data_IF_184870770762
#
_entry.id   IF_184870770762
#
_cell.length_a   1.000
_cell.length_b   1.000
_cell.length_c   1.000
_cell.angle_alpha   90.00
_cell.angle_beta   90.00
_cell.angle_gamma   90.00
#
_symmetry.space_group_name_H-M   'P 1'
#
loop_
_entity.id
_entity.type
_entity.pdbx_description
1 polymer ?
#
# COMPACT_ATOMS: atom_id res chain seq x y z
N UNK A 1 -8.05 5.37 -19.54
CA UNK A 1 -7.14 6.37 -18.16
C UNK A 1 -6.78 5.73 -17.37
N UNK A 2 -6.02 6.18 -17.13
CA UNK A 2 -4.79 6.47 -15.90
C UNK A 2 -4.71 7.34 -14.67
N UNK A 3 -4.68 7.47 -13.28
CA UNK A 3 -5.06 8.62 -12.77
C UNK A 3 -3.69 8.61 -11.48
N UNK A 4 -3.42 9.99 -10.73
CA UNK A 4 -2.93 9.97 -9.67
C UNK A 4 -3.15 10.33 -8.58
N UNK A 5 -3.33 8.69 -7.46
CA UNK A 5 -3.93 9.20 -6.42
C UNK A 5 -2.94 9.68 -5.41
N UNK A 6 -3.66 10.74 -4.99
CA UNK A 6 -2.74 11.68 -4.14
C UNK A 6 -3.11 10.83 -2.22
N UNK A 7 -2.50 10.72 -1.37
CA UNK A 7 -2.79 10.35 0.24
C UNK A 7 -1.77 10.92 1.06
N UNK A 8 -2.26 10.79 2.51
CA UNK A 8 -1.18 11.24 3.51
C UNK A 8 -0.21 10.54 3.81
N UNK A 9 -0.09 8.92 2.98
CA UNK A 9 1.01 7.91 2.95
C UNK A 9 1.86 7.52 1.95
N UNK A 10 1.16 8.32 0.35
CA UNK A 10 2.13 7.97 -0.43
C UNK A 10 1.03 8.81 -1.47
N UNK A 11 1.99 9.03 -2.57
CA UNK A 11 0.97 9.02 -4.28
C UNK A 11 1.53 8.07 -4.68
N UNK A 12 0.30 7.37 -5.79
CA UNK A 12 -0.09 6.42 -6.57
C UNK A 12 -0.45 6.53 -7.90
N UNK A 13 0.26 5.99 -9.03
CA UNK A 13 -0.23 5.66 -10.53
C UNK A 13 -0.92 4.80 -10.67
N UNK A 14 -2.18 4.59 -10.94
CA UNK A 14 -2.89 3.58 -11.06
C UNK A 14 -4.16 3.56 -12.04
N UNK A 15 -4.53 2.50 -12.65
CA UNK A 15 -5.98 2.31 -13.38
C UNK A 15 -7.25 1.75 -12.44
N UNK A 16 -6.89 1.83 -11.06
CA UNK A 16 -8.21 1.47 -10.29
C UNK A 16 -9.45 2.77 -10.71
N UNK A 17 -10.51 2.41 -11.19
CA UNK A 17 -11.62 3.46 -11.68
C UNK A 17 -12.57 3.44 -10.64
N UNK A 18 -12.04 4.31 -9.62
CA UNK A 18 -13.21 5.02 -8.56
C UNK A 18 -13.53 6.16 -8.49
N UNK A 19 -14.70 6.24 -8.45
CA UNK A 19 -15.23 7.71 -7.46
C UNK A 19 -14.46 8.10 -6.47
N UNK A 20 -14.64 9.72 -6.39
CA UNK A 20 -14.09 10.25 -5.40
C UNK A 20 -14.66 9.52 -4.39
N UNK A 21 -15.55 9.91 -4.29
CA UNK A 21 -16.44 9.03 -3.13
C UNK A 21 -15.94 7.77 -2.75
N UNK A 22 -15.78 6.91 -3.66
CA UNK A 22 -15.44 5.64 -3.23
C UNK A 22 -14.03 5.74 -2.66
N UNK A 23 -12.85 6.54 -3.22
CA UNK A 23 -11.72 6.88 -2.45
C UNK A 23 -11.58 7.13 -1.04
N UNK A 24 -12.39 8.16 -0.87
CA UNK A 24 -12.61 8.76 0.27
C UNK A 24 -13.55 7.52 1.72
N UNK A 25 -13.59 7.23 0.69
CA UNK A 25 -14.43 5.51 1.86
C UNK A 25 -13.21 4.40 2.19
N UNK A 26 -12.36 4.66 0.70
CA UNK A 26 -11.35 2.99 0.31
C UNK A 26 -10.14 3.40 1.77
N UNK A 27 -9.64 5.09 1.88
CA UNK A 27 -8.51 5.32 2.15
C UNK A 27 -8.80 6.69 3.14
N UNK A 28 -8.62 6.65 4.34
CA UNK A 28 -8.78 7.34 5.44
C UNK A 28 -8.00 8.78 5.08
N UNK A 29 -7.04 9.05 4.33
CA UNK A 29 -6.50 10.12 4.21
C UNK A 29 -5.79 10.50 2.70
N UNK A 30 -7.40 10.36 1.92
CA UNK A 30 -7.50 10.17 0.72
C UNK A 30 -7.50 11.87 0.29
N UNK A 31 -6.39 12.38 -0.39
CA UNK A 31 -6.73 14.06 -0.28
C UNK A 31 -7.03 14.36 -1.87
N UNK A 32 -6.46 14.14 -3.07
CA UNK A 32 -7.28 14.13 -4.47
C UNK A 32 -6.71 13.50 -5.76
N UNK A 33 -7.44 13.19 -6.27
CA UNK A 33 -7.23 12.31 -7.82
C UNK A 33 -7.61 13.24 -9.48
N UNK A 34 -5.92 13.09 -9.38
CA UNK A 34 -6.12 13.73 -10.95
C UNK A 34 -6.03 12.40 -12.65
N UNK A 35 -7.32 12.67 -12.82
CA UNK A 35 -7.13 11.96 -14.12
C UNK A 35 -6.63 12.20 -15.41
N UNK A 36 -5.92 11.25 -16.56
CA UNK A 36 -5.70 11.48 -18.03
C UNK A 36 -6.43 10.40 -18.65
N UNK A 37 -6.68 10.94 -20.12
CA UNK A 37 -7.63 10.25 -20.91
C UNK A 37 -6.78 8.59 -21.24
N UNK A 38 -5.32 9.00 -21.63
CA UNK A 38 -4.32 8.30 -21.93
C UNK A 38 -2.97 8.11 -21.22
N UNK A 39 -2.30 7.11 -21.33
CA UNK A 39 -0.65 6.66 -20.94
C UNK A 39 -0.12 8.05 -21.25
N UNK A 40 -0.11 8.49 -22.69
CA UNK A 40 0.56 9.61 -23.11
C UNK A 40 0.62 10.91 -21.91
N UNK A 41 -0.30 11.23 -21.95
CA UNK A 41 -0.93 12.54 -21.23
C UNK A 41 -0.58 12.41 -19.91
N UNK A 42 -0.21 11.33 -19.06
CA UNK A 42 0.56 10.98 -17.86
C UNK A 42 2.01 11.09 -18.35
N UNK A 43 2.37 10.30 -18.81
CA UNK A 43 4.08 10.67 -19.37
C UNK A 43 4.71 12.14 -19.22
N UNK A 44 3.98 12.91 -20.23
CA UNK A 44 3.78 14.23 -20.71
C UNK A 44 3.88 15.27 -18.95
N UNK A 45 2.92 14.58 -18.09
CA UNK A 45 3.10 15.18 -16.61
C UNK A 45 4.36 14.95 -15.58
N UNK A 46 4.33 13.62 -16.04
CA UNK A 46 5.52 12.97 -15.21
C UNK A 46 7.00 13.62 -16.29
N UNK A 47 6.74 14.01 -17.27
CA UNK A 47 8.10 14.57 -17.62
C UNK A 47 8.11 16.29 -17.27
N UNK A 48 6.76 17.47 -17.08
CA UNK A 48 7.41 18.22 -17.31
C UNK A 48 6.70 18.87 -15.95
N UNK A 49 5.77 18.09 -14.69
CA UNK A 49 6.01 18.49 -14.04
C UNK A 49 6.76 18.09 -12.71
N UNK A 50 7.03 17.16 -13.02
CA UNK A 50 7.48 16.40 -12.05
C UNK A 50 9.12 16.37 -12.33
N UNK A 51 9.95 16.62 -13.12
CA UNK A 51 11.11 17.36 -14.34
C UNK A 51 11.31 15.79 -14.13
N UNK A 52 11.04 14.51 -14.66
CA UNK A 52 11.69 13.54 -14.88
C UNK A 52 12.39 13.65 -15.96
N UNK A 53 13.36 12.60 -16.02
CA UNK A 53 14.42 12.33 -17.27
C UNK A 53 14.04 11.25 -17.98
N UNK A 54 14.75 11.12 -19.30
CA UNK A 54 13.97 9.83 -20.43
C UNK A 54 14.07 8.87 -19.61
N UNK A 55 14.96 8.53 -19.19
CA UNK A 55 15.51 7.00 -18.78
C UNK A 55 14.02 6.65 -17.64
N UNK A 56 14.05 7.40 -16.63
CA UNK A 56 12.82 7.50 -15.87
C UNK A 56 11.24 7.16 -16.94
N UNK A 57 11.22 8.08 -17.20
CA UNK A 57 10.07 7.87 -18.19
C UNK A 57 9.81 6.48 -18.82
N UNK A 58 10.77 6.48 -19.42
CA UNK A 58 10.73 4.66 -20.21
C UNK A 58 10.64 3.94 -19.09
N UNK A 59 11.23 3.43 -17.85
CA UNK A 59 11.08 2.97 -16.92
C UNK A 59 9.80 2.91 -16.36
N UNK A 60 9.08 4.00 -16.10
CA UNK A 60 7.30 3.65 -15.72
C UNK A 60 7.01 3.62 -16.86
N UNK A 61 6.76 4.01 -18.06
CA UNK A 61 6.28 3.35 -19.11
C UNK A 61 6.27 1.82 -19.19
N UNK A 62 7.38 0.87 -19.03
CA UNK A 62 7.89 -0.05 -18.93
C UNK A 62 6.89 -0.78 -18.36
N UNK A 63 6.71 0.00 -17.21
CA UNK A 63 5.65 -0.85 -15.85
C UNK A 63 3.91 -0.75 -16.39
N UNK A 64 3.70 0.55 -17.06
CA UNK A 64 2.44 1.13 -17.30
C UNK A 64 1.80 -0.16 -18.47
N UNK A 65 2.54 -0.19 -19.14
CA UNK A 65 2.24 -1.25 -20.35
C UNK A 65 1.70 -2.21 -19.69
N UNK A 66 2.34 -2.94 -18.85
CA UNK A 66 1.98 -4.80 -18.32
C UNK A 66 1.05 -4.55 -18.05
N UNK A 67 -0.14 -5.72 -19.08
CA UNK A 67 -1.56 -5.74 -18.66
C UNK A 67 -1.92 -6.33 -17.34
N UNK A 68 -0.83 -6.69 -16.60
CA UNK A 68 -1.39 -7.07 -14.66
C UNK A 68 -0.46 -5.95 -13.67
N UNK A 69 -0.14 -4.64 -13.96
CA UNK A 69 0.15 -3.60 -13.44
C UNK A 69 -0.91 -3.50 -11.96
N UNK A 70 -0.37 -3.29 -11.13
CA UNK A 70 -1.43 -2.73 -10.24
C UNK A 70 -1.60 -0.90 -9.93
N UNK A 71 -0.40 -0.96 -9.48
CA UNK A 71 0.02 0.25 -9.16
C UNK A 71 1.43 0.54 -9.20
N UNK A 72 1.53 1.72 -9.06
CA UNK A 72 3.26 2.57 -8.80
C UNK A 72 3.41 3.59 -8.02
N UNK A 73 3.36 3.37 -6.27
CA UNK A 73 3.95 4.00 -5.62
C UNK A 73 5.16 4.79 -5.87
N UNK A 74 4.59 6.38 -5.74
CA UNK A 74 5.96 7.36 -5.64
C UNK A 74 6.53 8.45 -4.90
N UNK A 75 7.02 9.27 -4.76
CA UNK A 75 7.05 9.64 -3.55
C UNK A 75 7.95 11.26 -4.17
N UNK A 76 7.86 12.27 -4.28
CA UNK A 76 8.65 13.71 -4.47
C UNK A 76 8.84 14.48 -3.21
N UNK A 77 9.75 14.16 -2.84
CA UNK A 77 10.43 15.16 -1.76
C UNK A 77 11.24 16.27 -2.15
N UNK A 78 11.22 17.35 -1.87
CA UNK A 78 11.99 18.35 -2.19
C UNK A 78 13.88 17.88 -1.83
N UNK A 79 14.22 17.10 -1.25
CA UNK A 79 15.57 16.82 -0.68
C UNK A 79 15.59 15.26 -1.41
N UNK A 80 14.84 14.94 -1.20
CA UNK A 80 14.68 13.13 -1.77
C UNK A 80 14.81 12.67 -3.13
N UNK A 81 14.26 13.94 -4.15
CA UNK A 81 14.20 13.29 -5.75
C UNK A 81 13.13 12.55 -5.64
N UNK A 82 12.36 12.21 -7.01
CA UNK A 82 11.22 11.28 -7.64
C UNK A 82 12.19 9.93 -7.20
N UNK A 83 11.36 9.10 -6.62
CA UNK A 83 11.41 7.76 -6.23
C UNK A 83 10.11 7.03 -6.24
N UNK A 84 10.27 5.78 -7.51
CA UNK A 84 9.03 5.14 -7.70
C UNK A 84 9.36 3.81 -6.97
N UNK A 85 8.43 2.77 -6.79
CA UNK A 85 8.48 1.30 -7.17
C UNK A 85 7.22 1.02 -7.72
N UNK A 86 7.17 0.05 -8.68
CA UNK A 86 5.74 -1.01 -8.24
C UNK A 86 5.71 -1.56 -6.95
N UNK A 87 3.99 -1.16 -7.53
CA UNK A 87 2.95 -1.69 -5.73
C UNK A 87 1.94 -2.65 -6.71
N UNK A 88 2.20 -4.12 -5.66
CA UNK A 88 1.27 -4.81 -6.15
C UNK A 88 0.54 -4.96 -5.44
N UNK A 89 0.11 -4.09 -4.20
CA UNK A 89 -1.55 -4.27 -3.58
C UNK A 89 -2.33 -3.78 -4.19
N UNK A 90 -3.38 -4.40 -4.31
CA UNK A 90 -4.71 -4.04 -5.33
C UNK A 90 -5.94 -3.66 -4.44
N UNK A 91 -5.99 -2.49 -4.72
CA UNK A 91 -7.12 -1.50 -4.04
C UNK A 91 -8.17 -1.81 -3.84
N UNK A 92 -8.91 -2.76 -4.59
CA UNK A 92 -10.10 -3.24 -4.62
C UNK A 92 -10.34 -4.46 -4.15
N UNK A 93 -9.79 -5.27 -4.06
CA UNK A 93 -9.65 -6.70 -2.76
C UNK A 93 -9.62 -6.70 -1.34
N UNK A 94 -9.45 -5.40 -1.14
CA UNK A 94 -9.36 -4.78 0.82
C UNK A 94 -10.66 -4.71 1.25
N UNK A 95 -11.55 -5.46 2.11
CA UNK A 95 -12.84 -5.04 2.57
C UNK A 95 -12.55 -3.99 4.04
N UNK A 96 -13.50 -2.38 3.88
CA UNK A 96 -13.36 -1.03 4.27
C UNK A 96 -12.35 -0.52 4.37
N UNK A 97 -12.21 0.28 5.15
CA UNK A 97 -11.28 1.16 5.02
C UNK A 97 -9.84 1.52 5.41
N UNK A 98 -8.91 1.51 4.60
CA UNK A 98 -7.22 1.17 4.54
C UNK A 98 -6.69 2.57 5.56
N UNK A 99 -6.11 2.36 7.07
CA UNK A 99 -6.00 3.67 7.23
C UNK A 99 -4.25 3.93 7.40
N UNK A 100 -3.20 2.72 7.22
CA UNK A 100 -2.05 2.59 6.50
C UNK A 100 -1.43 1.27 5.95
N UNK A 101 -0.75 1.41 4.86
CA UNK A 101 -0.15 -0.42 4.68
C UNK A 101 1.22 0.43 3.93
N UNK A 102 2.19 -0.70 4.10
CA UNK A 102 3.20 -0.84 3.60
C UNK A 102 3.45 -2.03 2.47
N UNK A 103 3.67 -2.30 1.24
CA UNK A 103 3.92 -3.29 0.46
C UNK A 103 4.37 -4.87 0.64
N UNK A 104 3.71 -5.80 0.30
CA UNK A 104 4.31 -6.84 1.12
C UNK A 104 4.80 -6.90 2.20
N UNK A 105 3.99 -5.78 3.03
CA UNK A 105 4.44 -6.13 4.78
C UNK A 105 3.42 -6.25 5.57
N UNK A 106 2.65 -5.13 5.41
CA UNK A 106 1.34 -5.45 6.11
C UNK A 106 0.47 -4.31 5.50
N UNK A 107 -1.21 -4.50 5.86
CA UNK A 107 -2.05 -3.38 5.67
C UNK A 107 -3.11 -3.15 7.44
N UNK A 108 -3.27 -2.16 7.56
CA UNK A 108 -3.80 -1.60 8.92
C UNK A 108 -4.96 -1.32 7.86
N UNK A 109 -6.31 -2.09 8.53
CA UNK A 109 -7.65 -1.21 8.16
C UNK A 109 -8.50 -1.25 9.68
N UNK A 110 -9.52 -0.60 8.98
CA UNK A 110 -11.09 -0.24 9.67
C UNK A 110 -12.55 -1.00 9.46
N UNK A 111 -13.00 -1.83 9.65
CA UNK A 111 -13.94 -2.53 8.88
C UNK A 111 -15.04 -2.63 9.98
N UNK A 112 -16.55 -2.58 9.97
CA UNK A 112 -17.45 -2.89 10.60
C UNK A 112 -16.97 -2.16 12.15
N UNK A 113 -16.33 -1.09 12.29
CA UNK A 113 -15.92 -0.16 13.47
C UNK A 113 -14.93 -0.79 14.11
N UNK A 114 -14.18 -1.94 13.61
CA UNK A 114 -13.37 -2.92 14.14
C UNK A 114 -11.58 -2.36 13.21
N UNK A 115 -11.05 -2.48 14.01
CA UNK A 115 -9.33 -2.59 13.82
C UNK A 115 -8.75 -3.47 13.07
N UNK A 116 -8.42 -3.54 12.06
CA UNK A 116 -7.51 -5.14 11.89
C UNK A 116 -6.27 -4.48 11.01
N UNK A 117 -4.95 -5.28 11.68
CA UNK A 117 -3.59 -5.74 11.21
C UNK A 117 -3.74 -6.89 9.91
N UNK A 118 -3.07 -6.61 8.64
CA UNK A 118 -3.03 -7.72 7.89
C UNK A 118 -1.44 -7.64 7.73
N UNK A 119 -0.64 -8.91 8.41
CA UNK A 119 0.73 -8.88 8.26
C UNK A 119 1.34 -9.95 7.76
N UNK A 120 2.40 -9.79 6.47
CA UNK A 120 2.79 -10.65 6.01
C UNK A 120 4.19 -11.38 6.46
N UNK A 121 4.02 -12.24 6.79
CA UNK A 121 5.87 -13.03 7.54
C UNK A 121 6.07 -13.94 6.89
N UNK A 122 7.64 -13.40 6.64
CA UNK A 122 8.84 -14.05 6.18
C UNK A 122 9.09 -14.15 4.53
N UNK A 123 8.70 -13.00 3.74
CA UNK A 123 9.33 -12.89 2.41
C UNK A 123 9.26 -13.75 1.34
N UNK A 124 8.45 -14.40 1.09
CA UNK A 124 7.16 -15.31 0.63
C UNK A 124 5.95 -15.33 1.12
N UNK A 125 5.41 -14.47 0.20
CA UNK A 125 3.71 -13.96 0.82
C UNK A 125 3.06 -15.17 0.98
N UNK A 126 3.24 -16.64 1.66
CA UNK A 126 2.61 -17.38 2.07
C UNK A 126 2.02 -17.82 3.46
N UNK A 127 2.20 -16.65 4.40
CA UNK A 127 1.79 -16.20 6.03
C UNK A 127 0.99 -14.97 5.54
N UNK A 128 -0.31 -14.97 5.86
CA UNK A 128 -0.78 -13.36 5.55
C UNK A 128 -1.90 -13.97 7.25
N UNK A 129 -1.31 -13.04 8.20
CA UNK A 129 -2.25 -13.24 9.16
C UNK A 129 -3.42 -11.64 9.65
N UNK A 130 -4.59 -11.98 9.59
CA UNK A 130 -4.94 -11.19 10.14
C UNK A 130 -5.55 -10.74 11.45
N UNK A 131 -5.17 -9.83 12.23
CA UNK A 131 -4.97 -10.11 13.78
C UNK A 131 -5.71 -8.28 13.51
N UNK A 132 -6.78 -8.76 14.82
CA UNK A 132 -7.91 -7.58 15.11
C UNK A 132 -7.26 -6.99 16.47
N UNK A 133 -7.67 -5.81 16.33
CA UNK A 133 -6.51 -5.51 17.62
C UNK A 133 -7.42 -5.15 18.39
N UNK A 134 -6.64 -5.49 19.76
CA UNK A 134 -7.40 -5.32 21.44
C UNK A 134 -8.02 -3.70 21.87
N UNK A 135 -8.52 -3.39 22.47
CA UNK A 135 -9.01 -1.90 23.09
C UNK A 135 -7.33 -1.29 23.45
N UNK A 136 -6.71 -1.49 24.35
CA UNK A 136 -5.52 -1.36 24.56
C UNK A 136 -4.81 -0.74 23.33
N UNK A 137 -4.46 -1.53 22.56
CA UNK A 137 -3.67 -1.52 21.08
C UNK A 137 -4.18 -0.26 20.37
N UNK A 138 -5.79 -0.29 20.29
CA UNK A 138 -6.03 0.99 19.97
C UNK A 138 -6.23 2.14 20.58
N UNK A 139 -6.57 2.04 22.06
CA UNK A 139 -6.05 3.39 22.85
C UNK A 139 -4.68 3.98 22.55
N UNK A 140 -3.80 3.08 22.48
CA UNK A 140 -2.30 3.60 21.71
C UNK A 140 -2.65 3.69 20.54
N UNK A 141 -2.79 3.59 19.13
CA UNK A 141 -3.20 4.17 18.22
C UNK A 141 -3.60 5.23 18.30
N UNK A 142 -4.69 5.40 19.09
CA UNK A 142 -5.47 7.15 18.88
C UNK A 142 -4.18 7.78 19.85
N UNK A 143 -3.59 7.45 20.59
CA UNK A 143 -2.32 8.19 21.22
C UNK A 143 -1.14 8.44 20.61
N UNK A 144 -0.94 7.50 20.18
CA UNK A 144 0.58 8.06 19.13
C UNK A 144 0.93 7.62 17.47
N UNK A 145 -0.42 7.40 16.92
CA UNK A 145 -0.69 7.10 15.86
C UNK A 145 0.26 5.94 15.22
N UNK A 146 0.29 6.08 13.91
CA UNK A 146 1.05 5.54 13.32
C UNK A 146 2.88 4.25 14.02
N UNK A 147 3.40 5.20 14.75
CA UNK A 147 4.33 4.66 15.39
C UNK A 147 3.81 3.21 16.33
N UNK A 148 2.35 3.80 16.78
CA UNK A 148 1.89 1.86 17.26
C UNK A 148 2.00 1.14 16.72
N UNK A 149 1.50 1.19 15.24
CA UNK A 149 1.40 0.01 14.19
C UNK A 149 2.66 -0.11 13.65
N UNK A 150 3.66 0.14 13.56
CA UNK A 150 5.31 -0.02 13.57
C UNK A 150 5.67 -0.80 14.61
N UNK A 151 5.76 -0.39 15.79
CA UNK A 151 6.02 -1.19 16.87
C UNK A 151 5.19 -2.58 16.75
N UNK A 152 3.74 -2.51 16.64
CA UNK A 152 3.35 -4.04 16.98
C UNK A 152 3.85 -5.00 15.25
N UNK A 153 3.66 -4.37 14.31
CA UNK A 153 5.30 -4.84 13.28
C UNK A 153 6.03 -5.17 13.94
N UNK A 154 7.16 -4.68 13.87
CA UNK A 154 8.69 -5.27 14.45
C UNK A 154 8.22 -6.17 15.72
N UNK A 155 7.15 -5.93 16.79
CA UNK A 155 7.04 -6.91 17.77
C UNK A 155 6.73 -8.64 16.96
N UNK A 156 5.87 -8.46 15.98
CA UNK A 156 5.48 -9.65 15.57
C UNK A 156 6.63 -10.42 14.42
N UNK A 157 7.50 -9.08 13.59
CA UNK A 157 8.45 -9.52 12.87
C UNK A 157 9.30 -10.52 13.75
N UNK A 158 9.95 -9.61 15.35
CA UNK A 158 10.98 -10.88 16.20
C UNK A 158 10.15 -12.23 16.62
N UNK A 159 8.82 -12.15 16.72
CA UNK A 159 8.57 -13.53 16.83
C UNK A 159 8.85 -14.51 15.76
N UNK A 160 8.98 -13.96 14.36
CA UNK A 160 9.28 -14.86 13.41
C UNK A 160 10.69 -15.38 13.72
N UNK A 161 10.62 -16.59 13.23
CA UNK A 161 12.16 -17.29 13.66
C UNK A 161 11.69 -18.16 14.91
N UNK A 162 10.39 -18.31 15.14
CA UNK A 162 10.11 -19.08 16.55
C UNK A 162 9.99 -20.87 15.83
N UNK A 163 10.42 -21.75 16.85
CA UNK A 163 10.29 -22.69 15.90
C UNK A 163 9.04 -23.77 15.22
N UNK A 164 7.47 -22.99 16.14
CA UNK A 164 6.27 -22.83 16.06
C UNK A 164 5.97 -22.17 13.85
N UNK A 165 6.87 -21.19 13.88
CA UNK A 165 6.76 -20.60 12.24
C UNK A 165 7.23 -21.57 11.34
N UNK A 166 8.37 -22.02 12.20
CA UNK A 166 9.28 -22.99 10.73
C UNK A 166 8.21 -24.54 10.80
N UNK A 167 7.41 -24.54 11.81
CA UNK A 167 7.02 -26.13 12.10
C UNK A 167 5.34 -25.63 10.93
N UNK A 168 5.11 -24.70 11.33
CA UNK A 168 3.71 -24.10 9.57
C UNK A 168 4.62 -24.42 8.82
N UNK A 169 5.43 -23.59 8.21
CA UNK A 169 6.02 -23.92 7.01
C UNK A 169 5.94 -25.42 6.51
N UNK A 170 6.47 -26.04 6.92
CA UNK A 170 6.56 -27.44 7.05
C UNK A 170 5.59 -27.92 6.80
N UNK A 171 4.07 -27.41 7.25
CA UNK A 171 2.86 -28.42 7.23
C UNK A 171 2.25 -27.47 6.42
N UNK A 172 2.60 -27.14 5.09
CA UNK A 172 1.61 -26.79 4.01
C UNK A 172 0.59 -26.45 4.57
N UNK A 173 -0.11 -25.72 5.69
CA UNK A 173 -0.70 -25.38 6.20
C UNK A 173 -1.44 -23.70 5.87
N UNK A 174 -1.52 -23.75 4.45
CA UNK A 174 -2.25 -22.77 3.70
C UNK A 174 -4.02 -22.53 4.65
N UNK A 175 -4.30 -21.16 5.17
CA UNK A 175 -5.74 -21.51 6.06
C UNK A 175 -5.59 -19.94 5.38
N UNK A 176 -6.66 -19.88 4.18
CA UNK A 176 -7.69 -18.64 3.79
C UNK A 176 -6.75 -17.86 3.13
#
# INVERSE_FOLDING_TARGET
>A
MIFILYTGIGSFITRTNFTVTQWNEKLYRFQKLVGFIDDKELLEELKFVYHLDHKDIECINSIIVKDNFKNIRFQNKAFEGFRYAENYFDFTNVKGQILYFEDWDFIFRRFNEEYFLWCFLGGIADIQREIKLSEEHIERYKEIGLAQIDYLIDDLKRLNNSIEYETAILQDRKLL
#
